data_IF_898906655249
#
_entry.id   IF_898906655249
#
_cell.length_a   1.000
_cell.length_b   1.000
_cell.length_c   1.000
_cell.angle_alpha   90.00
_cell.angle_beta   90.00
_cell.angle_gamma   90.00
#
_symmetry.space_group_name_H-M   'P 1'
#
loop_
_entity.id
_entity.type
_entity.pdbx_description
1 polymer ?
#
# COMPACT_ATOMS: atom_id res chain seq x y z
N UNK A 1 55.04 3.93 -36.82
CA UNK A 1 54.21 5.05 -36.88
C UNK A 1 52.73 5.10 -37.52
N UNK A 2 51.71 4.95 -36.54
CA UNK A 2 50.60 4.71 -37.13
C UNK A 2 49.69 5.92 -36.08
N UNK A 3 49.95 7.19 -36.38
CA UNK A 3 48.72 8.17 -35.56
C UNK A 3 47.38 8.17 -35.86
N UNK A 4 46.24 7.43 -34.98
CA UNK A 4 45.03 7.91 -35.69
C UNK A 4 44.19 9.21 -35.19
N UNK A 5 44.02 10.38 -36.05
CA UNK A 5 44.12 11.45 -35.94
C UNK A 5 42.90 11.31 -35.77
N UNK A 6 41.74 11.28 -34.69
CA UNK A 6 40.44 11.40 -34.58
C UNK A 6 39.72 12.58 -34.90
N UNK A 7 39.28 13.15 -35.70
CA UNK A 7 38.79 14.28 -36.19
C UNK A 7 37.02 13.92 -35.70
N UNK A 8 37.17 14.87 -34.79
CA UNK A 8 35.70 15.25 -34.19
C UNK A 8 35.28 16.32 -34.69
N UNK A 9 34.03 16.05 -35.53
CA UNK A 9 33.08 17.05 -36.82
C UNK A 9 32.71 18.10 -35.33
N UNK A 10 33.12 19.08 -35.50
CA UNK A 10 32.35 20.44 -34.76
C UNK A 10 30.76 21.30 -34.87
N UNK A 11 30.51 20.56 -35.86
CA UNK A 11 29.10 20.60 -36.84
C UNK A 11 28.09 19.89 -35.38
N UNK A 12 28.49 18.86 -35.30
CA UNK A 12 27.46 18.16 -34.48
C UNK A 12 27.51 18.35 -33.07
N UNK A 13 28.54 19.01 -32.46
CA UNK A 13 28.34 19.79 -31.15
C UNK A 13 27.29 21.07 -31.36
N UNK A 14 27.70 21.75 -31.95
CA UNK A 14 26.78 22.68 -31.82
C UNK A 14 25.38 22.39 -32.00
N UNK A 15 25.07 21.90 -32.93
CA UNK A 15 23.94 21.11 -33.08
C UNK A 15 22.93 20.87 -32.45
N UNK A 16 23.77 19.65 -31.39
CA UNK A 16 23.52 19.14 -30.18
C UNK A 16 22.95 20.06 -29.21
N UNK A 17 24.00 21.06 -28.55
CA UNK A 17 23.74 22.29 -28.06
C UNK A 17 22.11 22.95 -28.07
N UNK A 18 22.58 23.22 -29.22
CA UNK A 18 21.27 24.03 -29.31
C UNK A 18 20.04 23.40 -29.31
N UNK A 19 20.14 22.35 -29.44
CA UNK A 19 18.92 21.12 -29.35
C UNK A 19 18.21 20.68 -28.03
N UNK A 20 19.39 20.74 -27.26
CA UNK A 20 19.56 20.61 -25.75
C UNK A 20 19.12 21.71 -25.44
N UNK A 21 19.35 22.97 -25.46
CA UNK A 21 18.79 24.61 -24.92
C UNK A 21 17.48 24.85 -25.61
N UNK A 22 17.05 24.29 -26.61
CA UNK A 22 15.35 24.27 -26.92
C UNK A 22 15.04 23.32 -26.42
N UNK A 23 15.28 22.04 -25.82
CA UNK A 23 14.10 21.31 -24.68
C UNK A 23 14.34 21.95 -23.18
N UNK A 24 15.10 22.30 -22.72
CA UNK A 24 15.23 22.82 -21.75
C UNK A 24 14.33 24.09 -21.93
N UNK A 25 14.43 24.55 -22.20
CA UNK A 25 13.87 25.89 -22.91
C UNK A 25 11.71 25.84 -22.50
N UNK A 26 11.95 24.61 -23.52
CA UNK A 26 10.34 24.34 -23.11
C UNK A 26 10.16 24.02 -22.04
N UNK A 27 11.08 22.57 -21.29
CA UNK A 27 10.93 22.33 -20.40
C UNK A 27 10.56 23.36 -18.63
N UNK A 28 11.25 24.24 -18.93
CA UNK A 28 11.33 25.13 -17.81
C UNK A 28 10.17 26.37 -18.15
N UNK A 29 9.61 26.62 -19.40
CA UNK A 29 8.32 27.29 -19.71
C UNK A 29 7.06 26.69 -19.22
N UNK A 30 7.41 24.97 -19.99
CA UNK A 30 6.10 23.88 -19.29
C UNK A 30 6.00 23.97 -17.37
N UNK A 31 6.76 23.79 -17.34
CA UNK A 31 7.00 23.98 -15.72
C UNK A 31 6.34 25.48 -15.43
N UNK A 32 7.18 26.55 -15.47
CA UNK A 32 6.62 27.72 -14.61
C UNK A 32 5.19 28.02 -15.31
N UNK A 33 4.09 27.35 -16.71
CA UNK A 33 2.88 27.36 -16.76
C UNK A 33 2.06 26.33 -15.29
N UNK A 34 2.80 25.37 -15.23
CA UNK A 34 1.77 24.14 -14.39
C UNK A 34 2.22 24.77 -12.96
N UNK A 35 3.04 25.42 -12.69
CA UNK A 35 3.40 25.89 -11.06
C UNK A 35 2.45 27.44 -11.46
N UNK A 36 2.56 27.86 -12.02
CA UNK A 36 1.43 29.24 -12.26
C UNK A 36 0.09 28.74 -12.20
N UNK A 37 -0.36 27.95 -12.87
CA UNK A 37 -1.79 27.00 -12.98
C UNK A 37 -2.22 26.81 -11.56
N UNK A 38 -1.47 26.12 -10.81
CA UNK A 38 -1.68 25.33 -9.64
C UNK A 38 -1.64 26.75 -8.20
N UNK A 39 -0.73 27.10 -8.32
CA UNK A 39 -0.98 28.86 -7.58
C UNK A 39 -2.45 29.31 -8.11
N UNK A 40 -2.35 29.64 -8.73
CA UNK A 40 -4.10 30.24 -9.38
C UNK A 40 -5.43 29.53 -9.24
N UNK A 41 -5.07 28.25 -9.08
CA UNK A 41 -5.61 27.25 -8.54
C UNK A 41 -5.91 27.11 -7.31
N UNK A 42 -5.25 27.43 -5.87
CA UNK A 42 -4.73 28.01 -5.01
C UNK A 42 -5.57 28.86 -4.31
N UNK A 43 -5.60 29.95 -5.26
CA UNK A 43 -6.36 31.45 -5.08
C UNK A 43 -7.66 31.65 -5.06
N UNK A 44 -8.83 30.77 -5.30
CA UNK A 44 -9.49 30.67 -5.16
C UNK A 44 -10.25 30.32 -4.16
N UNK A 45 -10.58 31.33 -2.97
CA UNK A 45 -11.20 30.94 -1.63
C UNK A 45 -12.27 30.60 -1.74
N UNK A 46 -12.79 28.93 -1.75
CA UNK A 46 -14.24 28.11 -1.13
C UNK A 46 -14.32 28.54 -0.21
N UNK A 47 -15.26 29.54 0.00
CA UNK A 47 -16.28 30.38 1.19
C UNK A 47 -17.94 29.71 0.88
N UNK A 48 -17.68 28.34 1.89
CA UNK A 48 -18.72 27.95 1.48
C UNK A 48 -19.12 27.02 3.11
N UNK A 49 -19.52 27.53 3.99
CA UNK A 49 -19.94 27.05 5.41
C UNK A 49 -21.25 27.06 5.47
N UNK A 50 -22.17 26.04 5.56
CA UNK A 50 -23.75 26.44 6.13
C UNK A 50 -23.80 25.26 6.24
N UNK A 51 -25.54 25.18 7.16
CA UNK A 51 -24.70 25.30 8.67
C UNK A 51 -25.59 23.76 9.18
N UNK A 52 -25.11 23.56 10.73
CA UNK A 52 -26.12 22.69 11.31
C UNK A 52 -27.39 22.91 11.67
N UNK A 53 -28.48 22.25 11.98
CA UNK A 53 -29.56 21.95 12.72
C UNK A 53 -30.62 21.38 11.70
N UNK A 54 -31.75 20.46 12.47
CA UNK A 54 -32.08 19.55 13.59
C UNK A 54 -32.89 18.76 13.22
N UNK A 55 -33.21 17.74 14.54
CA UNK A 55 -34.60 17.23 14.72
C UNK A 55 -34.67 15.64 14.57
N UNK A 56 -33.94 14.75 15.48
CA UNK A 56 -35.22 14.29 16.47
C UNK A 56 -35.80 12.98 15.85
N UNK A 57 -35.73 11.98 16.14
CA UNK A 57 -36.70 11.05 17.11
C UNK A 57 -36.26 10.12 17.43
N UNK A 58 -36.00 10.38 18.93
CA UNK A 58 -36.00 9.18 19.79
C UNK A 58 -36.94 8.24 20.42
N UNK A 59 -37.03 7.10 19.95
CA UNK A 59 -37.97 5.66 21.34
C UNK A 59 -39.51 5.93 20.80
N UNK A 60 -40.50 4.53 20.96
CA UNK A 60 -39.95 3.65 22.27
C UNK A 60 -39.57 1.91 21.65
N UNK A 61 -38.70 1.81 23.03
CA UNK A 61 -38.84 0.11 23.18
C UNK A 61 -40.16 0.05 23.48
N UNK A 62 -41.03 -1.10 23.07
CA UNK A 62 -42.36 -1.86 23.87
C UNK A 62 -41.33 -3.46 24.35
N UNK A 63 -41.35 -3.56 25.56
CA UNK A 63 -41.19 -4.59 26.44
C UNK A 63 -42.52 -5.27 26.72
N UNK A 64 -42.30 -6.52 27.02
CA UNK A 64 -42.97 -7.62 28.08
C UNK A 64 -43.29 -8.77 27.65
N UNK A 65 -43.47 -9.81 28.68
CA UNK A 65 -42.66 -10.08 29.39
C UNK A 65 -42.76 -11.57 29.51
N UNK A 66 -42.00 -13.08 29.97
CA UNK A 66 -42.29 -13.24 31.31
C UNK A 66 -40.51 -14.54 31.50
N UNK A 67 -40.35 -14.32 32.73
CA UNK A 67 -40.25 -15.11 34.10
C UNK A 67 -39.38 -16.49 33.53
N UNK A 68 -38.41 -16.40 34.60
CA UNK A 68 -37.95 -16.81 35.83
C UNK A 68 -36.55 -16.53 36.21
N UNK A 69 -36.34 -15.72 37.02
CA UNK A 69 -35.74 -16.14 38.58
C UNK A 69 -34.61 -17.49 38.55
N UNK A 70 -34.15 -17.40 39.14
CA UNK A 70 -33.40 -17.07 40.46
C UNK A 70 -31.67 -17.58 40.75
N UNK A 71 -30.97 -16.89 41.09
CA UNK A 71 -30.30 -16.89 42.38
C UNK A 71 -29.22 -16.39 42.73
N UNK A 72 -28.86 -15.18 43.17
CA UNK A 72 -28.40 -14.79 44.67
C UNK A 72 -27.26 -15.60 44.92
N UNK A 73 -25.89 -15.08 45.20
CA UNK A 73 -25.51 -14.49 46.19
C UNK A 73 -24.10 -14.65 46.07
N UNK A 74 -23.43 -12.79 45.89
CA UNK A 74 -22.29 -12.98 46.42
C UNK A 74 -22.08 -13.16 48.18
N UNK A 75 -21.22 -13.53 49.10
CA UNK A 75 -20.41 -12.86 50.32
C UNK A 75 -18.90 -12.38 49.48
N UNK A 76 -18.81 -10.89 50.22
CA UNK A 76 -17.90 -10.14 51.21
C UNK A 76 -17.43 -11.63 51.96
N UNK A 77 -15.74 -11.37 52.31
CA UNK A 77 -14.72 -10.29 52.70
C UNK A 77 -13.84 -11.30 53.11
N UNK A 78 -12.54 -10.49 52.74
CA UNK A 78 -10.88 -11.29 53.26
C UNK A 78 -10.79 -11.64 54.21
N UNK A 79 -9.45 -12.71 54.32
CA UNK A 79 -8.28 -11.66 55.02
C UNK A 79 -7.21 -11.95 54.84
N UNK A 80 -6.27 -11.05 54.92
CA UNK A 80 -4.67 -11.53 54.47
C UNK A 80 -3.73 -12.42 54.55
N UNK A 81 -2.73 -12.75 53.88
CA UNK A 81 -1.76 -13.23 53.73
C UNK A 81 -1.07 -13.52 52.62
N UNK A 82 0.36 -12.85 52.31
CA UNK A 82 1.49 -13.67 51.85
C UNK A 82 1.88 -13.88 50.41
N UNK A 83 2.83 -13.02 49.55
CA UNK A 83 3.07 -12.92 47.99
C UNK A 83 3.90 -14.02 47.80
N UNK A 84 3.79 -14.22 46.34
CA UNK A 84 4.32 -14.84 45.32
C UNK A 84 4.27 -13.90 44.08
N UNK A 85 5.43 -13.73 43.68
CA UNK A 85 5.92 -13.26 42.36
C UNK A 85 5.02 -13.02 41.31
N UNK A 86 4.51 -11.46 40.69
CA UNK A 86 3.94 -11.23 39.33
C UNK A 86 4.80 -12.06 37.98
N UNK A 87 4.52 -13.20 38.13
CA UNK A 87 4.38 -14.04 36.67
C UNK A 87 3.86 -13.24 35.92
N UNK A 88 4.88 -12.58 34.94
CA UNK A 88 4.76 -12.01 33.48
C UNK A 88 4.24 -12.55 32.72
N UNK A 89 2.78 -12.64 32.52
CA UNK A 89 1.80 -13.37 31.52
C UNK A 89 2.64 -13.24 30.09
N UNK A 90 3.60 -14.12 29.42
CA UNK A 90 4.05 -14.44 28.05
C UNK A 90 2.42 -14.11 27.11
N UNK A 91 1.52 -13.29 27.30
CA UNK A 91 0.37 -12.97 26.60
C UNK A 91 1.08 -12.16 25.34
N UNK A 92 0.91 -12.89 23.89
CA UNK A 92 1.80 -12.57 22.85
C UNK A 92 0.86 -10.94 22.05
N UNK A 93 1.25 -10.31 22.10
CA UNK A 93 0.90 -8.95 21.86
C UNK A 93 0.02 -8.95 20.37
N UNK A 94 -1.27 -9.72 20.55
CA UNK A 94 -1.94 -9.44 18.56
C UNK A 94 -1.65 -8.22 17.99
N UNK A 95 -1.28 -7.12 18.73
CA UNK A 95 -0.87 -5.91 17.93
C UNK A 95 0.54 -6.30 17.06
N UNK A 96 1.86 -6.77 18.25
CA UNK A 96 2.94 -6.92 17.61
C UNK A 96 2.97 -7.84 16.62
N UNK A 97 2.49 -8.70 16.50
CA UNK A 97 2.50 -10.00 15.40
C UNK A 97 2.35 -9.06 14.32
N UNK A 98 1.02 -8.55 14.39
CA UNK A 98 0.22 -7.43 13.41
C UNK A 98 1.14 -6.86 12.43
N UNK A 99 1.79 -6.15 13.44
CA UNK A 99 2.71 -5.40 12.82
C UNK A 99 4.43 -5.68 12.15
N UNK A 100 4.64 -7.01 12.99
CA UNK A 100 5.60 -7.96 12.54
C UNK A 100 5.71 -8.25 11.00
N UNK A 101 4.18 -9.15 10.52
CA UNK A 101 3.40 -9.33 9.32
C UNK A 101 3.38 -8.25 8.16
N UNK A 102 2.83 -7.09 8.67
CA UNK A 102 2.48 -6.24 7.76
C UNK A 102 4.04 -5.44 7.38
N UNK A 103 4.98 -5.42 8.31
CA UNK A 103 6.53 -5.10 7.95
C UNK A 103 7.21 -6.14 6.58
N UNK A 104 6.88 -7.86 7.18
CA UNK A 104 7.68 -8.58 5.93
C UNK A 104 6.54 -8.11 4.71
N UNK A 105 5.34 -7.86 4.81
CA UNK A 105 4.61 -7.26 3.39
C UNK A 105 5.41 -6.59 2.88
N UNK A 106 5.73 -5.08 3.63
CA UNK A 106 5.93 -4.26 2.97
C UNK A 106 7.81 -4.71 2.81
N UNK A 107 8.42 -5.17 2.92
CA UNK A 107 9.77 -5.35 2.71
C UNK A 107 9.69 -6.51 1.59
N UNK A 108 8.79 -7.52 1.25
CA UNK A 108 8.51 -7.83 0.04
C UNK A 108 7.57 -7.28 -0.76
N UNK A 109 7.09 -6.10 -1.00
CA UNK A 109 7.02 -4.78 -1.76
C UNK A 109 8.01 -4.46 -2.15
N UNK A 110 8.79 -3.74 -0.79
CA UNK A 110 9.94 -2.90 -2.08
C UNK A 110 10.80 -3.81 -2.49
N UNK A 111 11.22 -5.18 -2.12
CA UNK A 111 11.97 -5.77 -2.93
C UNK A 111 11.66 -6.20 -4.32
N UNK A 112 10.61 -6.19 -4.67
CA UNK A 112 9.57 -7.00 -5.64
C UNK A 112 9.96 -5.21 -6.48
N UNK A 113 9.14 -4.18 -6.19
CA UNK A 113 9.93 -2.91 -6.42
C UNK A 113 11.39 -2.71 -7.56
N UNK A 114 12.30 -2.97 -6.47
CA UNK A 114 13.27 -3.12 -7.22
C UNK A 114 13.90 -4.06 -7.95
N UNK A 115 13.11 -4.63 -8.14
CA UNK A 115 13.25 -6.15 -8.98
C UNK A 115 12.90 -5.62 -10.44
N UNK A 116 11.69 -5.60 -10.20
CA UNK A 116 10.72 -5.08 -11.59
C UNK A 116 10.31 -3.71 -11.91
N UNK A 117 10.85 -2.62 -11.35
CA UNK A 117 10.21 -1.44 -11.44
C UNK A 117 8.86 -1.17 -11.63
N UNK A 118 8.22 -1.76 -10.60
CA UNK A 118 6.68 -1.85 -10.66
C UNK A 118 5.91 -2.78 -9.21
N UNK A 119 4.85 -2.22 -8.81
CA UNK A 119 4.38 -2.95 -7.75
C UNK A 119 2.83 -4.11 -8.47
N UNK A 120 3.02 -3.88 -9.65
CA UNK A 120 2.15 -4.55 -10.35
C UNK A 120 2.50 -6.19 -10.55
N UNK A 121 2.20 -6.83 -10.98
CA UNK A 121 3.01 -8.24 -11.80
C UNK A 121 3.43 -7.73 -12.98
N UNK A 122 4.55 -8.22 -13.25
CA UNK A 122 5.23 -8.22 -14.22
C UNK A 122 4.66 -7.91 -16.09
N UNK A 123 4.26 -6.93 -15.91
CA UNK A 123 3.44 -7.14 -17.82
C UNK A 123 4.19 -6.93 -19.08
N UNK A 124 5.56 -7.47 -18.60
CA UNK A 124 6.58 -7.95 -19.55
C UNK A 124 6.21 -9.49 -19.58
N UNK A 125 5.46 -10.29 -18.74
CA UNK A 125 5.53 -11.55 -18.65
C UNK A 125 3.84 -11.88 -19.75
N UNK A 126 3.68 -12.33 -20.49
CA UNK A 126 2.45 -12.60 -21.30
C UNK A 126 1.54 -13.27 -20.74
N UNK A 127 2.28 -14.45 -20.56
CA UNK A 127 1.95 -15.68 -19.87
C UNK A 127 1.02 -15.53 -18.67
N UNK A 128 1.36 -14.09 -17.59
CA UNK A 128 1.36 -14.12 -16.16
C UNK A 128 -0.41 -13.49 -16.51
N UNK A 129 -0.87 -13.06 -17.67
CA UNK A 129 -1.81 -12.57 -17.78
C UNK A 129 -3.40 -13.22 -18.61
N UNK A 130 -4.39 -13.23 -18.69
CA UNK A 130 -5.60 -13.24 -19.37
C UNK A 130 -5.15 -12.25 -20.57
N UNK A 131 -6.14 -13.23 -21.82
CA UNK A 131 -6.61 -12.01 -23.19
C UNK A 131 -7.23 -10.94 -22.50
N UNK A 132 -7.83 -10.80 -21.64
CA UNK A 132 -8.52 -9.49 -21.32
C UNK A 132 -7.48 -8.79 -20.25
N UNK A 133 -5.97 -8.95 -20.48
CA UNK A 133 -5.07 -7.60 -19.93
C UNK A 133 -5.10 -8.00 -18.06
N UNK A 134 -5.85 -9.11 -17.71
CA UNK A 134 -6.04 -9.19 -16.05
C UNK A 134 -5.06 -10.10 -15.63
N UNK A 135 -4.45 -9.82 -14.86
CA UNK A 135 -3.57 -11.25 -14.01
C UNK A 135 -4.02 -12.61 -13.68
N UNK A 136 -3.54 -13.04 -14.10
CA UNK A 136 -4.45 -14.49 -13.49
C UNK A 136 -4.38 -14.78 -12.10
N UNK A 137 -3.01 -14.27 -11.07
CA UNK A 137 -3.42 -14.36 -9.89
C UNK A 137 -3.01 -13.10 -9.24
N UNK A 138 -3.56 -12.96 -8.06
CA UNK A 138 -3.08 -11.89 -7.20
C UNK A 138 -1.92 -11.43 -7.11
N UNK A 139 -1.25 -9.94 -7.26
CA UNK A 139 -0.27 -9.60 -6.90
C UNK A 139 0.79 -10.11 -5.33
N UNK A 140 -0.24 -10.34 -4.52
CA UNK A 140 -0.06 -11.17 -3.01
C UNK A 140 1.16 -12.72 -3.21
N UNK A 141 0.78 -13.21 -4.76
CA UNK A 141 1.23 -14.23 -4.97
C UNK A 141 2.82 -14.15 -5.48
N UNK A 142 2.44 -13.13 -6.18
CA UNK A 142 4.52 -12.58 -6.82
C UNK A 142 5.65 -11.91 -5.76
N UNK A 143 5.13 -11.21 -4.21
CA UNK A 143 5.59 -10.80 -3.25
C UNK A 143 6.47 -12.20 -2.72
N UNK A 144 5.72 -13.57 -2.84
CA UNK A 144 5.87 -14.78 -1.96
C UNK A 144 7.39 -15.07 -1.89
N UNK A 145 7.85 -14.81 -3.13
CA UNK A 145 9.46 -14.69 -3.16
C UNK A 145 10.45 -14.00 -2.36
N UNK A 146 9.92 -12.74 -2.61
CA UNK A 146 10.15 -11.64 -1.43
C UNK A 146 10.79 -12.06 0.01
N UNK A 147 9.61 -12.94 0.52
CA UNK A 147 8.86 -12.96 1.47
C UNK A 147 9.76 -14.24 2.43
N UNK A 148 10.52 -14.78 1.39
CA UNK A 148 11.29 -16.32 1.53
C UNK A 148 10.14 -17.29 1.54
N UNK A 149 8.93 -16.75 1.04
CA UNK A 149 7.86 -18.35 0.85
C UNK A 149 8.13 -18.92 -0.81
N UNK A 150 9.51 -18.88 -1.02
CA UNK A 150 9.77 -19.84 -2.42
C UNK A 150 8.71 -20.98 -2.63
N UNK A 151 8.67 -22.07 -1.80
CA UNK A 151 7.81 -23.27 -1.61
C UNK A 151 6.40 -23.15 -1.97
N UNK A 152 5.92 -22.27 -1.26
CA UNK A 152 4.72 -21.73 -1.65
C UNK A 152 4.44 -21.28 -3.27
N UNK A 153 4.82 -20.34 -3.14
CA UNK A 153 5.10 -19.61 -4.46
C UNK A 153 5.28 -21.09 -5.78
N UNK A 154 6.07 -21.90 -5.64
CA UNK A 154 6.32 -22.88 -6.69
C UNK A 154 4.86 -23.96 -6.72
N UNK A 155 4.16 -23.58 -5.74
CA UNK A 155 2.51 -24.20 -5.62
C UNK A 155 1.47 -23.34 -6.75
N UNK A 156 2.10 -22.79 -6.97
CA UNK A 156 0.88 -21.74 -7.75
C UNK A 156 1.54 -21.85 -9.79
N UNK A 157 0.27 -21.77 -10.48
CA UNK A 157 0.50 -21.72 -11.75
C UNK A 157 0.13 -21.14 -12.28
N UNK A 158 1.66 -19.75 -12.03
CA UNK A 158 1.32 -18.55 -12.95
C UNK A 158 0.59 -18.42 -14.43
N UNK A 159 0.42 -19.29 -14.95
CA UNK A 159 -0.33 -18.77 -16.36
C UNK A 159 -1.53 -19.64 -16.59
N UNK A 160 -2.45 -19.73 -15.20
CA UNK A 160 -3.64 -19.83 -15.32
C UNK A 160 -4.15 -19.59 -13.72
N UNK A 161 -5.73 -19.28 -14.19
CA UNK A 161 -6.39 -18.51 -12.46
C UNK A 161 -6.29 -19.64 -11.81
N UNK A 162 -6.60 -19.14 -10.62
CA UNK A 162 -6.48 -20.13 -9.12
C UNK A 162 -8.09 -20.58 -9.30
N UNK A 163 -8.74 -20.93 -9.93
CA UNK A 163 -10.03 -21.06 -9.64
C UNK A 163 -10.38 -22.86 -11.23
N UNK A 164 -9.11 -22.68 -11.87
CA UNK A 164 -8.83 -23.72 -12.88
C UNK A 164 -8.90 -25.41 -12.25
N UNK A 165 -9.70 -26.52 -13.44
CA UNK A 165 -9.92 -27.54 -12.83
C UNK A 165 -9.12 -28.20 -12.02
N UNK A 166 -7.83 -28.18 -11.52
CA UNK A 166 -6.82 -28.45 -11.10
C UNK A 166 -6.81 -29.28 -9.72
#
# INVERSE_FOLDING_TARGET
MQHIQSNSDPSLHVSVALQEGKREQIQQSRCIFLIALFLLACLMPGCGKGPIQETVKRQPAEAKPIVEAEKTTSPETKPVAEAKEVATSKVPNRMMKAREKMNSILLGLINYYDNHNMFCPDTSIPENYAPSGRPHLSWRVHILPFMGEEDLFQQFKLNEPWDSPH
#
